data_IF_559724746251
#
_entry.id   IF_559724746251
#
_cell.length_a   1.000
_cell.length_b   1.000
_cell.length_c   1.000
_cell.angle_alpha   90.00
_cell.angle_beta   90.00
_cell.angle_gamma   90.00
#
_symmetry.space_group_name_H-M   'P 1'
#
loop_
_entity.id
_entity.type
_entity.pdbx_description
1 polymer ?
#
# COMPACT_ATOMS: atom_id res chain seq x y z
N UNK A 1 -6.09 17.16 8.04
CA UNK A 1 -5.63 16.36 7.04
C UNK A 1 -6.58 16.33 6.05
N UNK A 2 -6.42 17.11 4.63
CA UNK A 2 -7.21 16.88 3.82
C UNK A 2 -7.61 15.38 3.11
N UNK A 3 -8.69 15.06 3.55
CA UNK A 3 -9.58 14.04 3.12
C UNK A 3 -9.36 13.09 1.42
N UNK A 4 -9.79 14.53 1.39
CA UNK A 4 -9.95 14.59 -0.39
C UNK A 4 -9.06 13.86 -1.20
N UNK A 5 -7.59 13.86 -0.97
CA UNK A 5 -6.84 12.34 -1.61
C UNK A 5 -6.72 11.11 -1.57
N UNK A 6 -7.31 11.12 -0.39
CA UNK A 6 -7.37 9.07 0.33
C UNK A 6 -8.07 8.50 -0.49
N UNK A 7 -7.40 7.67 -1.24
CA UNK A 7 -8.04 6.16 -2.09
C UNK A 7 -8.83 5.58 -1.09
N UNK A 8 -10.02 5.93 -0.60
CA UNK A 8 -10.68 4.83 0.07
C UNK A 8 -11.34 3.44 -0.34
N UNK A 9 -11.39 3.41 -1.87
CA UNK A 9 -11.52 2.24 -2.37
C UNK A 9 -10.50 0.94 -2.39
N UNK A 10 -9.16 1.52 -2.16
CA UNK A 10 -8.20 0.53 -2.16
C UNK A 10 -8.11 0.28 -0.52
N UNK A 11 -8.71 1.22 -0.27
CA UNK A 11 -8.43 1.24 1.56
C UNK A 11 -9.50 -0.20 1.85
N UNK A 12 -10.89 -0.15 1.39
CA UNK A 12 -11.59 -0.82 1.72
C UNK A 12 -11.60 -2.44 0.74
N UNK A 13 -10.86 -2.32 0.12
CA UNK A 13 -10.30 -3.37 -0.88
C UNK A 13 -9.36 -4.11 0.31
N UNK A 14 -8.69 -3.74 0.72
CA UNK A 14 -7.39 -3.91 1.51
C UNK A 14 -7.64 -4.38 2.83
N UNK A 15 -8.66 -3.54 3.50
CA UNK A 15 -9.10 -3.98 4.67
C UNK A 15 -10.10 -5.14 4.33
N UNK A 16 -10.70 -5.73 3.68
CA UNK A 16 -11.62 -6.74 2.86
C UNK A 16 -10.68 -8.15 3.08
N UNK A 17 -9.83 -7.99 2.32
CA UNK A 17 -8.08 -8.89 2.38
C UNK A 17 -7.55 -9.27 3.57
N UNK A 18 -7.04 -8.32 4.18
CA UNK A 18 -6.78 -8.57 5.60
C UNK A 18 -7.69 -9.19 6.37
N UNK A 19 -9.38 -9.24 6.42
CA UNK A 19 -10.08 -9.80 7.08
C UNK A 19 -10.31 -11.06 6.76
N UNK A 20 -10.45 -11.15 5.01
CA UNK A 20 -10.07 -12.59 5.15
C UNK A 20 -9.29 -13.22 5.57
N UNK A 21 -8.12 -13.00 5.48
CA UNK A 21 -6.93 -13.67 5.74
C UNK A 21 -6.33 -13.18 7.83
N UNK A 22 -7.68 -13.35 8.46
CA UNK A 22 -7.53 -13.67 9.50
C UNK A 22 -7.19 -12.07 10.76
N UNK A 23 -7.36 -11.12 10.07
CA UNK A 23 -7.59 -9.70 10.53
C UNK A 23 -6.72 -8.97 11.16
N UNK A 24 -5.35 -9.51 11.36
CA UNK A 24 -4.24 -8.93 11.88
C UNK A 24 -3.17 -7.88 11.18
N UNK A 25 -3.85 -6.75 11.33
CA UNK A 25 -3.28 -5.51 10.10
C UNK A 25 -1.67 -5.52 10.02
N UNK A 26 -1.13 -5.55 11.72
CA UNK A 26 0.15 -5.53 12.20
C UNK A 26 1.20 -6.48 11.61
N UNK A 27 0.64 -7.45 10.68
CA UNK A 27 1.47 -8.46 10.01
C UNK A 27 1.16 -8.29 8.49
N UNK A 28 0.69 -6.94 8.19
CA UNK A 28 0.74 -6.62 7.20
C UNK A 28 1.99 -5.12 6.92
N UNK A 29 2.28 -4.90 5.29
CA UNK A 29 3.37 -4.26 5.12
C UNK A 29 3.22 -3.37 3.94
N UNK A 30 3.07 -2.32 4.32
CA UNK A 30 2.46 -1.36 2.96
C UNK A 30 3.91 -0.56 1.97
N UNK A 31 4.02 -0.36 0.97
CA UNK A 31 4.98 -0.14 0.83
C UNK A 31 4.54 1.10 -0.79
N UNK A 32 5.33 2.13 -0.94
CA UNK A 32 4.71 2.96 -2.10
C UNK A 32 6.11 2.85 -3.19
N UNK A 33 5.86 2.95 -4.61
CA UNK A 33 7.54 2.66 -5.44
C UNK A 33 6.37 3.60 -6.63
N UNK A 34 7.30 3.91 -7.86
CA UNK A 34 7.44 4.71 -9.00
C UNK A 34 6.79 3.28 -9.83
N UNK A 35 6.31 3.56 -10.69
CA UNK A 35 5.85 2.83 -12.09
C UNK A 35 7.56 2.13 -12.65
N UNK A 36 7.46 0.88 -13.20
CA UNK A 36 8.91 0.68 -13.49
C UNK A 36 10.00 0.14 -12.70
N UNK A 37 9.78 0.18 -11.06
CA UNK A 37 10.96 0.53 -10.27
C UNK A 37 11.20 -1.18 -9.98
N UNK A 38 11.94 -2.09 -9.31
CA UNK A 38 12.86 -3.21 -9.73
C UNK A 38 11.63 -3.98 -8.99
N UNK A 39 10.76 -3.39 -8.06
CA UNK A 39 9.71 -4.03 -7.55
C UNK A 39 8.89 -4.53 -8.10
N UNK A 40 8.25 -3.55 -9.27
CA UNK A 40 7.28 -3.56 -9.89
C UNK A 40 7.44 -4.42 -10.71
N UNK A 41 8.37 -4.48 -11.40
CA UNK A 41 9.45 -5.55 -12.06
C UNK A 41 9.28 -7.02 -11.88
N UNK A 42 9.37 -6.83 -10.20
CA UNK A 42 10.07 -8.04 -10.19
C UNK A 42 8.33 -8.70 -9.51
N UNK A 43 8.28 -10.14 -10.58
CA UNK A 43 7.23 -10.64 -10.52
C UNK A 43 6.72 -11.86 -9.53
N UNK A 44 6.61 -10.94 -7.93
CA UNK A 44 6.98 -11.72 -6.71
C UNK A 44 5.39 -11.64 -6.62
N UNK A 45 4.76 -12.83 -7.03
CA UNK A 45 3.60 -13.60 -7.18
C UNK A 45 2.89 -13.10 -6.05
N UNK A 46 2.93 -12.53 -4.68
CA UNK A 46 2.26 -12.32 -3.62
C UNK A 46 2.31 -10.41 -3.17
N UNK A 47 3.04 -10.03 -3.69
CA UNK A 47 2.18 -8.42 -4.14
C UNK A 47 0.96 -8.04 -4.54
N UNK A 48 0.20 -7.72 -4.23
CA UNK A 48 -1.16 -7.03 -4.24
C UNK A 48 -0.65 -5.19 -4.61
N UNK A 49 -0.54 -4.96 -5.71
CA UNK A 49 -0.09 -3.97 -6.49
C UNK A 49 -1.53 -3.16 -7.23
N UNK A 50 -1.30 -1.59 -5.82
CA UNK A 50 -2.19 -0.52 -6.56
C UNK A 50 -1.83 -0.04 -7.48
N UNK A 51 -2.24 0.60 -8.42
CA UNK A 51 -2.25 2.29 -8.92
C UNK A 51 -2.19 3.31 -8.70
N UNK A 52 -1.90 3.84 -8.41
CA UNK A 52 -2.07 5.59 -7.51
C UNK A 52 -2.14 6.34 -8.69
N UNK A 53 -2.78 7.32 -8.76
CA UNK A 53 -2.53 8.51 -9.76
C UNK A 53 -1.15 9.64 -9.55
N UNK A 54 -1.20 9.60 -8.08
CA UNK A 54 0.26 10.41 -7.61
C UNK A 54 0.85 10.07 -6.35
N UNK A 55 1.91 10.48 -5.96
CA UNK A 55 2.90 10.36 -5.00
C UNK A 55 2.22 10.86 -3.73
N UNK A 56 1.58 12.25 -3.98
CA UNK A 56 0.56 12.67 -2.68
C UNK A 56 -0.65 11.41 -2.68
N UNK A 57 -1.47 10.89 -3.49
CA UNK A 57 -2.58 9.99 -3.09
C UNK A 57 -1.80 8.46 -2.50
N UNK A 58 -1.30 8.01 -2.77
CA UNK A 58 -0.35 7.03 -2.57
C UNK A 58 0.20 7.99 -0.98
N UNK A 59 0.87 8.24 -0.53
CA UNK A 59 1.36 8.96 0.88
C UNK A 59 -0.09 8.90 2.03
N UNK A 60 -1.04 9.30 1.39
CA UNK A 60 -1.74 9.88 1.69
C UNK A 60 -2.83 8.42 2.11
N UNK A 61 -2.97 7.73 1.34
CA UNK A 61 -3.47 6.24 1.69
C UNK A 61 -2.73 5.25 2.44
N UNK A 62 -1.59 5.62 2.38
CA UNK A 62 -0.54 4.62 2.78
C UNK A 62 -0.81 5.59 4.38
N UNK A 63 -0.53 6.24 4.86
CA UNK A 63 -0.98 6.73 6.45
C UNK A 63 -1.97 6.64 6.82
N UNK A 64 -3.31 6.81 6.44
CA UNK A 64 -4.39 6.05 6.55
C UNK A 64 -4.38 5.04 7.10
N UNK A 65 -3.55 3.82 5.87
CA UNK A 65 -3.36 2.40 6.56
C UNK A 65 -2.61 2.28 7.58
N UNK A 66 -1.44 3.37 7.81
CA UNK A 66 -0.70 3.13 9.21
C UNK A 66 -1.46 3.23 10.34
N UNK A 67 -2.61 4.38 10.10
CA UNK A 67 -3.50 4.44 10.94
C UNK A 67 -4.60 3.28 11.73
N UNK A 68 -4.72 2.27 11.02
CA UNK A 68 -5.41 1.27 10.66
C UNK A 68 -4.63 0.34 11.48
N UNK A 69 -2.82 0.48 12.31
CA UNK A 69 -1.90 -0.20 12.63
C UNK A 69 -1.17 -1.22 11.40
N UNK A 70 -1.10 -0.79 10.35
CA UNK A 70 -0.31 -1.44 8.77
C UNK A 70 1.00 -0.87 9.72
N UNK A 71 2.15 -1.47 8.66
CA UNK A 71 3.51 -1.35 9.30
C UNK A 71 4.01 -0.73 7.75
N UNK A 72 4.84 0.27 7.57
CA UNK A 72 5.76 1.01 6.62
C UNK A 72 6.82 -0.20 6.23
N UNK A 73 7.10 -0.31 4.66
CA UNK A 73 8.18 -1.40 4.64
C UNK A 73 9.21 -0.73 4.59
N UNK A 74 9.46 0.07 4.99
CA UNK A 74 10.71 1.42 4.98
C UNK A 74 11.72 0.49 6.19
N UNK A 75 11.10 0.38 7.75
CA UNK A 75 11.79 0.35 8.20
C UNK A 75 12.67 -0.77 8.59
N UNK A 76 12.35 -2.22 8.01
CA UNK A 76 13.00 -2.81 8.37
C UNK A 76 13.40 -4.56 7.52
N UNK A 77 13.73 -3.88 6.19
CA UNK A 77 14.05 -5.16 5.40
C UNK A 77 13.00 -6.08 5.36
N UNK A 78 11.34 -5.58 5.71
CA UNK A 78 10.33 -6.86 5.56
C UNK A 78 9.92 -6.61 4.06
N UNK A 79 9.82 -7.43 2.99
CA UNK A 79 9.06 -7.59 1.83
C UNK A 79 7.46 -7.01 2.32
N UNK A 80 7.17 -5.92 1.48
CA UNK A 80 5.85 -5.31 1.28
C UNK A 80 4.54 -6.46 1.06
N UNK A 81 3.49 -6.45 1.47
CA UNK A 81 2.38 -7.34 1.24
C UNK A 81 1.51 -6.64 -0.05
N UNK A 82 1.37 -5.20 0.11
CA UNK A 82 0.71 -4.43 -0.62
C UNK A 82 1.92 -3.53 -1.05
N UNK A 83 1.52 -2.97 -2.38
CA UNK A 83 2.29 -2.15 -2.97
C UNK A 83 1.91 -1.22 -4.09
N UNK A 84 1.68 0.34 -3.70
CA UNK A 84 1.42 1.31 -3.39
C UNK A 84 2.12 1.99 -5.24
N UNK A 85 1.96 1.82 -6.62
CA UNK A 85 2.23 2.05 -7.78
C UNK A 85 1.80 3.53 -8.25
N UNK A 86 2.72 4.76 -7.95
CA UNK A 86 2.46 5.59 -8.91
C UNK A 86 2.90 5.55 -9.76
N UNK A 87 2.53 6.50 -11.22
CA UNK A 87 2.98 7.23 -12.40
C UNK A 87 3.19 8.69 -12.08
N UNK A 88 4.57 8.94 -12.39
CA UNK A 88 4.83 10.51 -12.16
C UNK A 88 4.37 10.47 -13.87
N UNK A 89 3.31 12.29 -13.69
CA UNK A 89 2.79 12.31 -14.78
C UNK A 89 4.00 14.13 -15.06
#
# INVERSE_FOLDING_TARGET
>A
MNETNVNHSVIEQISRHINHHGGIYENWYVGIEEEGSDRDSSANRKLMLYKMKSEDEAKLTMSWLLTLGLTADDEYGAEPKLLFIYTEK
#
